data_IF_104658659202
#
_entry.id   IF_104658659202
#
_cell.length_a   1.000
_cell.length_b   1.000
_cell.length_c   1.000
_cell.angle_alpha   90.00
_cell.angle_beta   90.00
_cell.angle_gamma   90.00
#
_symmetry.space_group_name_H-M   'P 1'
#
loop_
_entity.id
_entity.type
_entity.pdbx_description
1 polymer ?
#
# COMPACT_ATOMS: atom_id res chain seq x y z
N UNK A 1 -25.33 -0.40 14.29
CA UNK A 1 -26.23 0.47 15.48
C UNK A 1 -25.86 1.90 14.53
N UNK A 2 -27.27 2.91 14.51
CA UNK A 2 -27.42 4.03 14.04
C UNK A 2 -26.74 5.21 14.88
N UNK A 3 -26.03 6.38 14.44
CA UNK A 3 -25.43 7.35 15.62
C UNK A 3 -26.03 8.81 14.84
N UNK A 4 -26.94 9.76 15.33
CA UNK A 4 -27.19 10.66 14.90
C UNK A 4 -26.38 11.88 15.71
N UNK A 5 -25.84 12.38 14.49
CA UNK A 5 -24.84 13.68 15.44
C UNK A 5 -25.30 15.05 15.06
N UNK A 6 -25.34 16.14 16.22
CA UNK A 6 -25.72 17.32 15.85
C UNK A 6 -24.28 18.06 15.95
N UNK A 7 -24.34 18.81 14.52
CA UNK A 7 -23.06 19.50 14.13
C UNK A 7 -23.52 21.44 14.06
N UNK A 8 -22.40 22.38 13.69
CA UNK A 8 -22.47 23.34 13.51
C UNK A 8 -23.04 23.21 12.11
N UNK A 9 -23.85 24.74 11.73
CA UNK A 9 -24.23 24.09 10.28
C UNK A 9 -23.08 24.61 9.09
N UNK A 10 -21.68 25.25 9.53
CA UNK A 10 -20.73 25.58 9.41
C UNK A 10 -19.40 24.46 9.05
N UNK A 11 -19.91 24.03 10.32
CA UNK A 11 -18.99 22.60 10.00
C UNK A 11 -19.45 21.55 9.25
N UNK A 12 -20.60 22.07 9.14
CA UNK A 12 -21.34 20.41 8.24
C UNK A 12 -20.97 20.55 6.99
N UNK A 13 -20.98 21.86 6.55
CA UNK A 13 -20.19 22.09 4.99
C UNK A 13 -18.55 21.56 4.68
N UNK A 14 -17.86 22.08 6.03
CA UNK A 14 -16.69 21.60 5.60
C UNK A 14 -16.62 20.55 5.98
N UNK A 15 -16.98 19.57 6.71
CA UNK A 15 -17.17 18.33 6.42
C UNK A 15 -17.63 17.60 4.92
N UNK A 16 -18.45 18.50 4.40
CA UNK A 16 -19.28 17.89 2.97
C UNK A 16 -18.10 17.88 2.22
N UNK A 17 -17.21 19.50 1.98
CA UNK A 17 -16.44 19.75 1.36
C UNK A 17 -15.01 18.63 1.39
N UNK A 18 -14.71 18.00 2.89
CA UNK A 18 -13.86 17.18 2.97
C UNK A 18 -13.74 15.96 2.14
N UNK A 19 -15.04 15.94 2.38
CA UNK A 19 -15.63 14.26 2.08
C UNK A 19 -15.67 14.13 0.74
N UNK A 20 -16.24 15.55 0.03
CA UNK A 20 -16.03 15.25 -1.26
C UNK A 20 -15.07 15.31 -2.06
N UNK A 21 -13.74 16.47 -1.76
CA UNK A 21 -12.30 16.47 -1.83
C UNK A 21 -11.81 14.45 -1.75
N UNK A 22 -12.42 14.26 -1.17
CA UNK A 22 -11.44 12.68 -0.65
C UNK A 22 -12.58 11.52 -1.65
N UNK A 23 -13.27 11.91 -2.71
CA UNK A 23 -14.36 10.83 -3.05
C UNK A 23 -14.87 9.86 -1.85
N UNK A 24 -14.96 10.35 -0.40
CA UNK A 24 -16.02 9.42 0.37
C UNK A 24 -17.14 9.98 0.41
N UNK A 25 -18.04 8.94 1.24
CA UNK A 25 -19.33 10.03 1.89
C UNK A 25 -19.19 10.57 3.07
N UNK A 26 -19.91 11.43 3.62
CA UNK A 26 -19.77 12.30 4.73
C UNK A 26 -19.99 11.33 5.97
N UNK A 27 -20.69 9.91 6.12
CA UNK A 27 -20.81 9.09 6.81
C UNK A 27 -18.77 8.30 7.32
N UNK A 28 -19.10 7.55 6.20
CA UNK A 28 -17.54 7.18 6.00
C UNK A 28 -16.21 8.24 6.51
N UNK A 29 -16.34 9.29 6.02
CA UNK A 29 -15.05 10.24 6.50
C UNK A 29 -15.24 10.65 8.02
N UNK A 30 -16.71 10.73 8.71
CA UNK A 30 -16.80 10.86 10.52
C UNK A 30 -16.26 9.55 10.91
N UNK A 31 -16.40 8.13 10.25
CA UNK A 31 -16.06 7.32 10.86
C UNK A 31 -14.29 7.28 10.81
N UNK A 32 -14.38 7.51 9.67
CA UNK A 32 -12.59 7.94 9.47
C UNK A 32 -11.76 8.40 10.27
N UNK A 33 -12.54 9.89 10.69
CA UNK A 33 -12.12 10.82 11.97
C UNK A 33 -12.05 10.34 13.07
N UNK A 34 -13.13 9.35 13.33
CA UNK A 34 -13.65 8.97 15.04
C UNK A 34 -12.78 7.76 14.65
N UNK A 35 -11.90 7.09 14.16
CA UNK A 35 -11.57 5.94 14.24
C UNK A 35 -9.80 6.18 14.23
N UNK A 36 -9.26 7.25 13.56
CA UNK A 36 -7.68 8.37 13.94
C UNK A 36 -8.28 9.01 15.10
N UNK A 37 -9.01 9.54 15.49
CA UNK A 37 -9.21 9.69 17.10
C UNK A 37 -9.20 9.28 17.89
N UNK A 38 -9.63 7.65 17.97
CA UNK A 38 -9.16 6.65 18.81
C UNK A 38 -7.51 6.36 18.79
N UNK A 39 -7.01 6.56 18.01
CA UNK A 39 -5.84 5.62 17.22
C UNK A 39 -5.58 4.59 16.86
N UNK A 40 -7.16 4.18 16.28
CA UNK A 40 -6.57 3.27 14.79
C UNK A 40 -6.62 3.92 14.11
N UNK A 41 -5.51 3.14 12.67
CA UNK A 41 -5.18 4.00 11.67
C UNK A 41 -4.10 4.93 12.22
N UNK A 42 -3.27 4.88 12.86
CA UNK A 42 -2.48 5.56 13.44
C UNK A 42 -1.55 5.35 12.33
N UNK A 43 -0.80 6.85 11.59
CA UNK A 43 0.08 6.52 10.69
C UNK A 43 1.45 6.41 10.48
N UNK A 44 1.59 6.68 12.15
CA UNK A 44 2.97 6.45 12.50
C UNK A 44 3.12 4.89 12.55
N UNK A 45 2.08 4.37 13.47
CA UNK A 45 2.33 2.66 13.20
C UNK A 45 2.44 1.96 11.96
N UNK A 46 1.70 2.50 10.75
CA UNK A 46 1.95 2.59 9.43
C UNK A 46 3.71 2.72 9.17
N UNK A 47 4.02 4.16 9.14
CA UNK A 47 5.11 4.26 9.45
C UNK A 47 6.68 3.01 10.05
N UNK A 48 6.25 2.77 11.27
CA UNK A 48 7.06 1.60 11.53
C UNK A 48 7.24 0.27 11.02
N UNK A 49 5.83 0.17 10.59
CA UNK A 49 6.18 -1.16 9.91
C UNK A 49 6.65 -1.50 8.74
N UNK A 50 6.25 -0.32 7.66
CA UNK A 50 7.12 0.51 6.28
C UNK A 50 8.58 -0.06 6.68
N UNK A 51 8.77 0.95 8.02
CA UNK A 51 10.69 0.86 8.30
C UNK A 51 11.06 -0.40 8.66
N UNK A 52 10.20 -1.26 9.58
CA UNK A 52 10.52 -2.86 10.01
C UNK A 52 10.75 -3.72 8.36
N UNK A 53 9.83 -3.29 7.55
CA UNK A 53 9.73 -4.04 6.33
C UNK A 53 10.63 -4.04 5.54
N UNK A 54 11.23 -2.45 5.31
CA UNK A 54 12.34 -1.75 4.02
C UNK A 54 13.35 -2.40 5.24
N UNK A 55 13.90 -2.33 6.21
CA UNK A 55 15.18 -3.04 7.22
C UNK A 55 15.23 -4.66 6.81
N UNK A 56 14.50 -4.85 6.98
CA UNK A 56 13.98 -6.45 6.59
C UNK A 56 14.70 -7.00 5.10
N UNK A 57 14.30 -6.43 4.03
CA UNK A 57 14.49 -6.50 3.18
C UNK A 57 16.15 -5.93 2.82
N UNK A 58 16.71 -4.82 3.42
CA UNK A 58 18.02 -4.75 3.33
C UNK A 58 18.76 -6.23 3.88
N UNK A 59 18.17 -6.53 5.04
CA UNK A 59 19.39 -7.72 5.49
C UNK A 59 19.13 -8.99 4.86
N UNK A 60 18.04 -9.27 3.66
CA UNK A 60 17.92 -9.86 2.83
C UNK A 60 19.29 -9.97 1.38
N UNK A 61 20.16 -11.17 1.35
CA UNK A 61 21.18 -10.73 0.39
C UNK A 61 20.44 -10.12 -1.01
N UNK A 62 20.92 -9.14 -1.82
CA UNK A 62 20.59 -8.84 -2.91
C UNK A 62 20.24 -9.83 -3.88
N UNK A 63 18.94 -9.87 -4.17
CA UNK A 63 17.59 -10.34 -5.35
C UNK A 63 18.71 -10.94 -6.45
N UNK A 64 19.90 -10.11 -7.30
CA UNK A 64 20.47 -10.99 -7.92
C UNK A 64 21.87 -12.23 -7.67
N UNK A 65 21.84 -12.31 -6.40
CA UNK A 65 22.92 -13.22 -5.31
C UNK A 65 22.02 -14.45 -5.21
N UNK A 66 20.71 -14.54 -4.84
CA UNK A 66 19.84 -15.34 -4.79
C UNK A 66 18.89 -16.49 -5.86
N UNK A 67 18.76 -14.87 -6.91
CA UNK A 67 17.92 -15.42 -7.92
C UNK A 67 19.33 -16.00 -9.61
N UNK A 68 20.08 -15.51 -9.00
CA UNK A 68 21.28 -16.19 -9.82
C UNK A 68 20.22 -15.07 -11.32
N UNK A 69 20.26 -13.89 -11.43
CA UNK A 69 20.24 -12.91 -12.28
C UNK A 69 21.83 -12.50 -12.33
N UNK A 70 21.69 -12.40 -14.08
CA UNK A 70 22.76 -11.59 -14.93
C UNK A 70 23.12 -10.89 -15.32
N UNK A 71 21.53 -10.30 -15.60
CA UNK A 71 21.30 -8.82 -16.43
C UNK A 71 21.39 -7.64 -15.48
N UNK A 72 21.41 -6.52 -16.43
CA UNK A 72 21.12 -5.47 -15.58
C UNK A 72 19.92 -5.31 -15.30
N UNK A 73 19.64 -4.47 -13.78
CA UNK A 73 18.33 -4.58 -13.31
C UNK A 73 17.94 -3.22 -13.58
N UNK A 74 18.83 -2.57 -14.12
CA UNK A 74 18.12 -1.00 -14.51
C UNK A 74 17.70 -1.24 -16.19
N UNK A 75 17.53 -2.39 -16.86
CA UNK A 75 17.12 -3.08 -18.26
C UNK A 75 15.72 -3.71 -17.75
N UNK A 76 14.47 -3.05 -18.14
CA UNK A 76 13.10 -3.65 -18.18
C UNK A 76 12.79 -4.91 -18.80
N UNK A 77 13.87 -5.10 -20.26
CA UNK A 77 13.15 -6.23 -21.19
C UNK A 77 14.01 -7.35 -20.45
N UNK A 78 15.37 -7.29 -19.96
CA UNK A 78 16.39 -8.28 -19.15
C UNK A 78 15.90 -8.90 -17.91
N UNK A 79 14.92 -8.23 -17.60
CA UNK A 79 14.27 -8.36 -16.24
C UNK A 79 13.40 -9.20 -16.34
N UNK A 80 12.24 -8.59 -17.32
CA UNK A 80 11.24 -9.22 -17.75
C UNK A 80 11.51 -11.04 -18.17
N UNK A 81 12.44 -10.81 -18.90
CA UNK A 81 12.63 -12.04 -20.06
C UNK A 81 12.98 -13.07 -18.74
N UNK A 82 13.71 -12.96 -17.89
CA UNK A 82 14.49 -13.69 -16.51
C UNK A 82 12.82 -13.85 -15.96
N UNK A 83 12.32 -13.11 -15.44
CA UNK A 83 10.76 -13.64 -14.92
C UNK A 83 9.90 -14.32 -15.44
N UNK A 84 9.82 -14.33 -16.50
CA UNK A 84 9.15 -14.93 -17.59
C UNK A 84 9.55 -16.44 -17.53
N UNK A 85 11.09 -16.29 -17.55
CA UNK A 85 11.64 -17.76 -17.62
C UNK A 85 11.89 -18.39 -16.10
N UNK A 86 11.67 -17.83 -15.33
CA UNK A 86 11.65 -18.26 -14.35
C UNK A 86 10.14 -19.07 -13.31
N UNK A 87 9.04 -18.08 -13.91
CA UNK A 87 7.39 -18.61 -13.73
C UNK A 87 7.31 -19.77 -15.46
N UNK A 88 8.07 -19.57 -16.24
CA UNK A 88 7.96 -20.98 -16.87
C UNK A 88 8.14 -22.18 -16.30
N UNK A 89 9.59 -22.12 -15.81
CA UNK A 89 9.93 -23.68 -15.17
C UNK A 89 9.13 -23.93 -14.26
N UNK A 90 8.92 -22.97 -13.30
CA UNK A 90 7.73 -22.95 -12.80
C UNK A 90 6.46 -23.99 -12.14
N UNK A 91 6.02 -23.25 -13.55
CA UNK A 91 4.80 -24.05 -13.94
C UNK A 91 4.80 -25.23 -14.98
N UNK A 92 6.17 -25.56 -15.57
CA UNK A 92 6.41 -26.90 -16.20
C UNK A 92 5.98 -26.39 -17.94
N UNK A 93 5.74 -25.05 -17.80
CA UNK A 93 5.56 -24.36 -19.62
C UNK A 93 6.94 -24.73 -19.80
N UNK A 94 7.62 -25.38 -20.94
CA UNK A 94 9.05 -25.60 -21.58
C UNK A 94 9.64 -24.18 -21.94
N UNK A 95 11.16 -24.39 -22.13
CA UNK A 95 11.56 -23.31 -22.83
C UNK A 95 11.20 -22.62 -23.70
N UNK A 96 11.20 -21.11 -23.90
CA UNK A 96 10.99 -20.33 -25.31
C UNK A 96 12.48 -20.51 -26.26
#
# INVERSE_FOLDING_TARGET
>A
MAVSVRMDPLLEKELELAAQRKGVTKSQFITDAVERALGRKNPYDLLLQVKAEAAAQEAQPPFAAESGFQGDLSDPDATRAFITSKLRRKHGLGPA
#
